data_IF_601365155709
#
_entry.id   IF_601365155709
#
_cell.length_a   1.000
_cell.length_b   1.000
_cell.length_c   1.000
_cell.angle_alpha   90.00
_cell.angle_beta   90.00
_cell.angle_gamma   90.00
#
_symmetry.space_group_name_H-M   'P 1'
#
loop_
_entity.id
_entity.type
_entity.pdbx_description
1 polymer ?
#
# COMPACT_ATOMS: atom_id res chain seq x y z
N UNK A 1 9.73 -24.18 17.06
CA UNK A 1 7.90 -23.88 16.99
C UNK A 1 7.69 -24.48 15.41
N UNK A 2 8.25 -24.20 14.21
CA UNK A 2 8.17 -24.74 13.29
C UNK A 2 8.08 -26.05 12.60
N UNK A 3 8.94 -26.79 13.24
CA UNK A 3 9.14 -28.34 13.45
C UNK A 3 7.91 -28.96 14.29
N UNK A 4 7.46 -28.57 14.97
CA UNK A 4 6.67 -28.75 15.69
C UNK A 4 5.14 -28.51 15.02
N UNK A 5 4.90 -27.53 14.48
CA UNK A 5 3.58 -27.70 13.43
C UNK A 5 3.93 -28.02 12.42
N UNK A 6 5.08 -28.99 11.99
CA UNK A 6 5.10 -29.59 10.64
C UNK A 6 4.93 -31.10 11.28
N UNK A 7 5.48 -30.82 12.26
CA UNK A 7 5.01 -32.68 12.57
C UNK A 7 3.90 -33.04 13.02
N UNK A 8 3.14 -31.81 13.68
CA UNK A 8 1.68 -31.83 13.96
C UNK A 8 0.62 -32.12 12.47
N UNK A 9 1.01 -31.06 11.43
CA UNK A 9 0.12 -31.42 10.04
C UNK A 9 0.69 -32.52 9.63
N UNK A 10 1.91 -33.25 9.56
CA UNK A 10 2.49 -34.79 9.37
C UNK A 10 1.58 -35.39 9.77
N UNK A 11 1.25 -35.65 10.69
CA UNK A 11 0.65 -36.63 11.89
C UNK A 11 -1.14 -36.28 11.61
N UNK A 12 -1.20 -35.10 11.30
CA UNK A 12 -3.04 -34.89 11.26
C UNK A 12 -2.96 -35.50 9.27
N UNK A 13 -2.46 -35.20 9.06
CA UNK A 13 -2.55 -35.76 7.29
C UNK A 13 -2.31 -36.94 7.00
N UNK A 14 -1.53 -37.68 7.99
CA UNK A 14 -1.39 -39.40 8.06
C UNK A 14 -2.54 -39.69 9.00
N UNK A 15 -3.61 -39.62 9.71
CA UNK A 15 -4.97 -39.65 10.47
C UNK A 15 -6.20 -39.52 9.53
N UNK A 16 -5.61 -38.98 8.22
CA UNK A 16 -6.86 -38.54 7.86
C UNK A 16 -6.84 -38.73 6.45
N UNK A 17 -5.34 -39.43 6.14
CA UNK A 17 -5.30 -40.26 4.82
C UNK A 17 -4.65 -39.19 3.65
N UNK A 18 -4.64 -37.47 4.49
CA UNK A 18 -4.60 -36.78 3.29
C UNK A 18 -3.15 -36.46 2.91
N UNK A 19 -2.04 -37.49 3.44
CA UNK A 19 0.14 -37.40 3.11
C UNK A 19 -0.25 -37.05 1.64
N UNK A 20 -0.64 -37.91 0.55
CA UNK A 20 -0.43 -37.47 -0.53
C UNK A 20 -0.84 -36.12 -1.21
N UNK A 21 -1.79 -35.76 -0.51
CA UNK A 21 -2.30 -34.28 -0.96
C UNK A 21 -1.68 -32.96 -0.48
N UNK A 22 -1.17 -33.00 1.09
CA UNK A 22 -0.41 -32.70 1.57
C UNK A 22 1.12 -32.14 1.33
N UNK A 23 1.61 -33.62 0.27
CA UNK A 23 3.06 -33.53 -0.51
C UNK A 23 2.65 -32.67 -1.93
N UNK A 24 1.50 -33.06 -2.19
CA UNK A 24 0.92 -32.40 -3.32
C UNK A 24 1.25 -30.84 -3.11
N UNK A 25 0.89 -30.32 -1.97
CA UNK A 25 0.65 -29.12 -2.21
C UNK A 25 1.54 -28.17 -1.39
N UNK A 26 2.49 -29.23 -0.92
CA UNK A 26 3.70 -28.83 -0.75
C UNK A 26 4.95 -28.60 -1.84
N UNK A 27 4.85 -29.53 -2.71
CA UNK A 27 5.86 -29.39 -3.83
C UNK A 27 4.99 -28.14 -4.61
N UNK A 28 3.79 -27.93 -4.99
CA UNK A 28 3.21 -27.01 -5.47
C UNK A 28 3.27 -25.20 -5.22
N UNK A 29 3.65 -25.17 -3.81
CA UNK A 29 4.14 -24.22 -3.29
C UNK A 29 5.70 -24.30 -3.19
N UNK A 30 6.22 -24.92 -3.58
CA UNK A 30 7.93 -24.78 -3.35
C UNK A 30 7.79 -24.72 -4.91
N UNK A 31 7.16 -25.11 -6.06
CA UNK A 31 7.55 -24.76 -7.64
C UNK A 31 7.34 -23.07 -7.49
N UNK A 32 6.14 -22.14 -7.19
CA UNK A 32 6.03 -21.06 -7.25
C UNK A 32 7.24 -20.23 -7.32
N UNK A 33 8.09 -19.59 -8.21
CA UNK A 33 9.05 -18.99 -7.45
C UNK A 33 8.85 -17.64 -6.62
N UNK A 34 9.70 -17.67 -5.86
CA UNK A 34 9.59 -16.07 -5.43
C UNK A 34 9.70 -15.01 -6.07
N UNK A 35 9.11 -13.86 -5.27
CA UNK A 35 8.90 -12.77 -6.56
C UNK A 35 9.69 -11.82 -5.06
N UNK A 36 11.20 -11.13 -5.81
CA UNK A 36 11.46 -10.15 -4.61
C UNK A 36 11.26 -8.97 -4.53
N UNK A 37 10.12 -8.77 -5.05
CA UNK A 37 9.56 -7.24 -4.94
C UNK A 37 8.57 -6.98 -3.89
N UNK A 38 7.93 -8.48 -3.54
CA UNK A 38 6.86 -9.00 -2.75
C UNK A 38 7.40 -8.53 -0.98
N UNK A 39 7.45 -7.66 0.23
CA UNK A 39 8.07 -8.07 1.32
C UNK A 39 7.17 -8.03 2.12
N UNK A 40 7.57 -8.35 3.62
CA UNK A 40 6.85 -8.83 4.62
C UNK A 40 5.79 -7.26 4.81
N UNK A 41 4.28 -7.42 4.73
CA UNK A 41 3.49 -6.36 4.84
C UNK A 41 2.55 -6.34 6.11
N UNK A 42 1.95 -5.11 6.23
CA UNK A 42 0.60 -5.00 7.27
C UNK A 42 -0.41 -4.22 6.15
N UNK A 43 -1.19 -4.44 5.53
CA UNK A 43 -1.99 -3.97 4.58
C UNK A 43 -3.63 -3.41 5.60
N UNK A 44 -3.62 -2.71 5.67
CA UNK A 44 -4.73 -1.77 6.14
C UNK A 44 -5.79 -1.15 5.21
N UNK A 45 -7.39 -1.27 5.27
CA UNK A 45 -7.78 -0.66 4.42
C UNK A 45 -8.87 -0.09 5.25
N UNK A 46 -8.90 1.23 5.42
CA UNK A 46 -10.13 2.41 6.31
C UNK A 46 -11.46 2.67 5.42
N UNK A 47 -12.16 1.92 5.70
CA UNK A 47 -13.40 1.64 4.96
C UNK A 47 -14.48 2.58 5.66
N UNK A 48 -14.77 4.14 5.48
CA UNK A 48 -15.62 4.66 5.96
C UNK A 48 -17.48 4.20 5.46
N UNK A 49 -18.20 4.63 6.87
CA UNK A 49 -19.34 3.72 7.15
C UNK A 49 -20.50 4.84 5.87
N UNK A 50 -21.25 4.12 5.16
CA UNK A 50 -21.80 4.64 4.33
C UNK A 50 -23.50 5.30 4.87
N UNK A 51 -23.45 5.51 5.96
CA UNK A 51 -24.51 5.74 6.68
C UNK A 51 -24.56 7.50 7.29
N UNK A 52 -23.24 7.85 6.89
CA UNK A 52 -22.89 9.42 7.03
C UNK A 52 -22.78 9.33 8.97
N UNK A 53 -22.17 8.58 8.61
CA UNK A 53 -21.42 8.87 10.51
C UNK A 53 -19.84 8.74 10.08
N UNK A 54 -19.31 9.43 11.02
CA UNK A 54 -17.85 9.79 11.12
C UNK A 54 -17.08 7.93 11.47
N UNK A 55 -18.22 7.20 11.29
CA UNK A 55 -17.26 5.57 11.55
C UNK A 55 -16.99 4.87 10.73
N UNK A 56 -15.40 4.39 10.70
CA UNK A 56 -14.71 3.49 10.12
C UNK A 56 -14.65 2.30 10.16
N UNK A 57 -14.40 0.77 9.48
CA UNK A 57 -13.61 -0.06 9.53
C UNK A 57 -12.46 0.25 9.68
N UNK A 58 -11.66 -0.27 10.04
CA UNK A 58 -10.36 -0.51 9.83
C UNK A 58 -9.94 -2.20 9.66
N UNK A 59 -9.48 -2.70 8.50
CA UNK A 59 -9.35 -3.96 8.21
C UNK A 59 -8.20 -4.64 7.86
N UNK A 60 -7.28 -5.35 8.97
CA UNK A 60 -5.66 -5.68 8.62
C UNK A 60 -5.53 -7.32 7.80
N UNK A 61 -4.63 -6.78 6.99
CA UNK A 61 -4.15 -8.15 6.35
C UNK A 61 -2.39 -8.21 6.87
N UNK A 62 -2.25 -9.27 6.88
CA UNK A 62 -0.60 -9.78 7.34
C UNK A 62 -0.20 -10.44 6.22
N UNK A 63 0.60 -10.07 4.99
CA UNK A 63 2.08 -10.61 5.00
C UNK A 63 3.00 -11.10 5.07
N UNK A 64 3.65 -12.25 6.06
CA UNK A 64 4.29 -12.82 6.38
C UNK A 64 5.17 -13.23 6.16
N UNK A 65 5.39 -13.70 4.84
CA UNK A 65 6.34 -14.46 3.81
C UNK A 65 6.84 -13.68 3.12
N UNK A 66 7.94 -13.05 3.15
CA UNK A 66 8.42 -12.40 2.04
C UNK A 66 8.69 -12.85 0.30
N UNK A 67 8.70 -12.75 -0.54
CA UNK A 67 8.21 -13.36 -2.06
C UNK A 67 7.19 -13.82 -2.54
N UNK A 68 6.17 -14.01 -1.45
CA UNK A 68 4.92 -14.35 -1.77
C UNK A 68 3.45 -13.61 -1.39
N UNK A 69 2.48 -13.51 -1.85
CA UNK A 69 1.66 -13.01 -1.76
C UNK A 69 0.68 -13.48 -1.14
N UNK A 70 0.34 -14.07 0.09
CA UNK A 70 -0.46 -14.73 0.63
C UNK A 70 -1.36 -14.13 1.77
N UNK A 71 -1.72 -12.79 1.72
CA UNK A 71 -1.90 -12.02 2.80
C UNK A 71 -2.95 -12.76 4.13
N UNK A 72 -2.85 -12.44 5.22
CA UNK A 72 -3.97 -13.38 6.16
C UNK A 72 -4.55 -11.86 6.77
N UNK A 73 -6.18 -12.60 6.73
CA UNK A 73 -6.95 -11.62 7.68
C UNK A 73 -6.38 -11.38 8.99
N UNK A 74 -6.46 -10.55 9.52
CA UNK A 74 -6.61 -10.55 10.74
C UNK A 74 -8.08 -9.80 11.75
N UNK A 75 -8.18 -9.24 12.34
CA UNK A 75 -9.44 -8.67 13.47
C UNK A 75 -9.37 -7.39 12.98
N UNK A 76 -10.74 -7.24 12.51
CA UNK A 76 -11.20 -6.03 11.99
C UNK A 76 -11.77 -4.97 13.38
N UNK A 77 -11.53 -3.88 12.85
CA UNK A 77 -11.68 -2.75 14.12
C UNK A 77 -12.96 -1.35 13.61
N UNK A 78 -13.98 -1.28 14.62
CA UNK A 78 -14.69 -0.51 14.30
C UNK A 78 -14.53 1.04 15.36
N UNK A 79 -13.98 1.99 14.36
CA UNK A 79 -13.53 3.04 15.31
C UNK A 79 -13.49 4.51 14.30
N UNK A 80 -13.37 5.38 14.76
CA UNK A 80 -13.52 6.70 13.47
C UNK A 80 -12.09 7.24 13.32
N UNK A 81 -12.22 8.17 12.30
CA UNK A 81 -10.71 8.52 11.99
C UNK A 81 -9.74 8.87 12.87
N UNK A 82 -9.95 9.45 13.86
CA UNK A 82 -9.51 10.92 15.13
C UNK A 82 -8.98 9.50 15.54
N UNK A 83 -9.59 8.38 15.43
CA UNK A 83 -8.96 6.95 16.59
C UNK A 83 -8.49 5.86 15.90
N UNK A 84 -7.68 5.98 14.39
CA UNK A 84 -7.18 5.49 13.50
C UNK A 84 -5.68 5.07 13.89
N UNK A 85 -5.16 6.10 14.79
CA UNK A 85 -3.62 6.14 15.19
C UNK A 85 -3.29 4.58 15.84
N UNK A 86 -4.68 4.67 16.79
CA UNK A 86 -4.49 3.44 18.34
C UNK A 86 -5.16 2.63 17.57
N UNK A 87 -6.14 2.23 16.94
CA UNK A 87 -6.17 0.76 15.94
C UNK A 87 -5.01 0.41 14.91
N UNK A 88 -4.43 1.22 14.38
CA UNK A 88 -3.24 0.86 13.61
C UNK A 88 -2.48 0.52 14.36
N UNK A 89 -1.81 0.88 15.35
CA UNK A 89 -1.39 0.59 16.61
C UNK A 89 -1.57 -1.15 16.77
N UNK A 90 -2.84 -1.17 17.41
CA UNK A 90 -2.88 -2.51 17.92
C UNK A 90 -2.73 -4.05 16.41
N UNK A 91 -3.36 -3.19 15.48
CA UNK A 91 -2.92 -4.15 14.19
C UNK A 91 -1.44 -4.61 13.99
N UNK A 92 -0.26 -3.42 14.46
CA UNK A 92 1.14 -3.53 13.67
C UNK A 92 1.51 -4.39 15.53
N UNK A 93 0.83 -3.99 16.43
CA UNK A 93 1.25 -5.34 17.78
C UNK A 93 1.19 -6.48 17.38
N UNK A 94 -0.05 -7.21 16.71
CA UNK A 94 0.14 -8.10 15.98
C UNK A 94 1.03 -8.66 14.92
N UNK A 95 1.30 -7.58 14.04
CA UNK A 95 2.25 -8.07 13.01
C UNK A 95 3.58 -8.37 13.19
N UNK A 96 3.92 -7.44 14.18
CA UNK A 96 5.08 -7.48 14.36
C UNK A 96 5.46 -8.80 15.04
N UNK A 97 5.05 -9.36 16.12
CA UNK A 97 4.90 -11.04 16.32
C UNK A 97 5.51 -12.05 15.69
N UNK A 98 4.77 -11.90 14.42
CA UNK A 98 5.05 -12.49 13.57
C UNK A 98 6.23 -12.10 12.30
N UNK A 99 6.93 -11.04 12.34
CA UNK A 99 7.69 -10.73 11.35
C UNK A 99 8.93 -10.46 12.35
N UNK A 100 9.01 -10.88 13.82
CA UNK A 100 10.65 -10.82 14.04
C UNK A 100 11.01 -12.30 13.98
N UNK A 101 10.15 -13.45 13.71
CA UNK A 101 10.96 -14.76 13.71
C UNK A 101 12.40 -14.83 13.36
N UNK A 102 13.19 -15.67 14.04
CA UNK A 102 14.62 -15.65 13.23
C UNK A 102 14.68 -16.05 12.04
N UNK A 103 15.25 -15.64 10.91
CA UNK A 103 15.52 -15.68 9.62
C UNK A 103 16.23 -16.16 9.73
N UNK A 104 16.91 -17.04 8.73
CA UNK A 104 18.47 -17.05 8.94
C UNK A 104 18.64 -15.88 7.50
N UNK A 105 20.26 -15.89 7.94
CA UNK A 105 20.73 -14.21 7.17
C UNK A 105 20.53 -14.96 5.46
N UNK A 106 20.32 -13.80 5.16
CA UNK A 106 20.46 -14.16 3.18
C UNK A 106 22.14 -14.30 2.93
N UNK A 107 22.14 -15.61 2.22
CA UNK A 107 23.74 -15.49 1.84
C UNK A 107 24.51 -14.62 0.92
N UNK A 108 23.00 -13.20 0.47
CA UNK A 108 24.05 -12.46 -0.06
C UNK A 108 24.55 -11.07 0.77
N UNK A 109 24.26 -11.22 2.28
CA UNK A 109 24.59 -10.48 3.03
C UNK A 109 23.80 -9.29 2.54
N UNK A 110 22.91 -9.26 1.92
CA UNK A 110 21.59 -7.59 1.74
C UNK A 110 20.68 -7.74 3.42
N UNK A 111 20.83 -6.64 3.44
CA UNK A 111 19.70 -5.91 4.64
C UNK A 111 18.65 -6.19 3.87
N UNK A 112 17.35 -6.96 4.58
CA UNK A 112 16.09 -7.26 4.14
C UNK A 112 15.58 -5.84 3.73
N UNK A 113 15.14 -5.28 2.92
CA UNK A 113 14.53 -4.22 2.92
C UNK A 113 13.04 -4.14 4.77
N UNK A 114 12.67 -2.61 4.79
CA UNK A 114 11.95 -2.67 5.96
C UNK A 114 10.63 -3.14 5.88
N UNK A 115 9.95 -3.91 6.80
CA UNK A 115 8.51 -4.22 6.61
C UNK A 115 7.91 -2.94 6.23
N UNK A 116 6.43 -3.33 5.20
CA UNK A 116 5.99 -2.09 4.94
C UNK A 116 4.29 -2.18 5.37
N UNK A 117 4.28 -1.00 5.78
CA UNK A 117 2.46 -0.79 5.35
C UNK A 117 1.71 0.11 4.45
N UNK A 118 1.17 -0.91 3.71
CA UNK A 118 0.54 -0.61 2.73
C UNK A 118 -1.09 0.04 3.50
N UNK A 119 -1.57 1.36 3.39
CA UNK A 119 -2.99 1.69 3.42
C UNK A 119 -3.57 1.43 2.24
N UNK A 120 -4.99 0.73 1.75
CA UNK A 120 -5.61 1.05 1.60
C UNK A 120 -6.58 1.99 1.54
N UNK A 121 -7.01 3.20 1.09
CA UNK A 121 -7.74 4.24 0.97
C UNK A 121 -8.69 4.27 0.05
N UNK A 122 -9.55 5.25 0.57
CA UNK A 122 -10.68 5.94 -0.54
C UNK A 122 -10.02 6.71 -0.95
N UNK A 123 -10.26 7.62 -1.81
CA UNK A 123 -10.08 8.57 -2.88
C UNK A 123 -9.83 9.73 -1.90
N UNK A 124 -11.20 9.83 -0.98
CA UNK A 124 -10.80 11.12 -0.11
C UNK A 124 -10.11 11.33 0.93
N UNK A 125 -10.29 10.07 1.67
CA UNK A 125 -8.73 10.10 2.04
C UNK A 125 -7.44 9.77 1.74
N UNK A 126 -6.76 9.96 0.41
CA UNK A 126 -5.33 9.38 -0.49
C UNK A 126 -4.63 10.53 0.11
N UNK A 127 -4.96 11.93 0.39
CA UNK A 127 -4.42 12.89 1.31
C UNK A 127 -4.18 12.57 2.53
N UNK A 128 -4.54 11.89 3.51
CA UNK A 128 -4.05 11.89 4.55
C UNK A 128 -3.01 11.46 4.97
N UNK A 129 -2.72 11.96 6.47
CA UNK A 129 -1.29 11.56 6.92
C UNK A 129 -1.00 10.17 7.54
N UNK A 130 -1.28 9.00 6.80
CA UNK A 130 -0.76 7.97 7.56
C UNK A 130 0.47 7.33 7.79
N UNK A 131 1.30 8.42 7.46
CA UNK A 131 3.18 8.49 7.26
C UNK A 131 3.46 8.79 8.33
N UNK A 132 2.51 9.72 9.19
CA UNK A 132 2.90 10.40 10.23
C UNK A 132 2.08 9.94 11.45
N UNK A 133 1.28 9.26 11.53
CA UNK A 133 0.70 8.18 12.30
C UNK A 133 1.76 7.68 13.22
N UNK A 134 1.35 7.67 14.81
CA UNK A 134 2.57 7.48 15.38
C UNK A 134 2.40 5.78 15.93
N UNK A 135 3.29 5.27 16.09
CA UNK A 135 3.64 4.15 17.23
C UNK A 135 4.72 4.13 18.33
N UNK A 136 4.28 3.41 19.95
CA UNK A 136 4.73 3.30 20.51
C UNK A 136 5.78 2.04 20.46
N UNK A 137 7.07 2.35 21.21
CA UNK A 137 8.01 0.85 21.13
C UNK A 137 8.04 1.11 23.00
N UNK A 138 7.45 -0.41 23.54
CA UNK A 138 7.74 -0.02 24.96
C UNK A 138 7.38 1.19 25.65
N UNK A 139 8.29 1.70 26.53
CA UNK A 139 7.67 3.01 27.19
C UNK A 139 8.49 4.29 26.83
N UNK A 140 9.27 4.10 25.14
CA UNK A 140 9.69 5.49 24.50
C UNK A 140 8.48 6.55 24.12
N UNK A 141 9.00 7.30 22.93
CA UNK A 141 8.38 8.38 22.81
C UNK A 141 7.63 7.77 21.72
N UNK A 142 6.29 8.09 21.14
CA UNK A 142 5.75 7.99 20.08
C UNK A 142 6.68 8.41 18.74
N UNK A 143 7.20 7.35 18.11
CA UNK A 143 7.57 7.73 16.98
C UNK A 143 6.61 7.30 15.76
N UNK A 144 6.88 8.83 14.76
CA UNK A 144 5.71 8.57 12.91
C UNK A 144 6.37 7.20 12.02
N UNK A 145 5.35 6.25 12.13
CA UNK A 145 5.18 5.07 11.35
C UNK A 145 6.36 4.88 9.96
N UNK A 146 6.63 6.29 9.77
CA UNK A 146 7.55 6.44 8.18
C UNK A 146 9.24 6.59 8.98
N UNK A 147 9.26 6.20 10.14
CA UNK A 147 10.25 6.16 10.69
C UNK A 147 10.90 4.32 10.94
N UNK A 148 10.09 3.82 11.02
CA UNK A 148 10.34 2.58 11.12
C UNK A 148 10.00 1.71 9.63
N UNK A 149 8.73 1.96 9.05
CA UNK A 149 8.28 1.29 7.87
C UNK A 149 7.99 1.88 6.57
N UNK A 150 8.25 1.02 5.84
CA UNK A 150 7.81 1.82 4.44
C UNK A 150 6.48 1.90 4.39
N UNK A 151 5.70 3.23 4.31
CA UNK A 151 4.19 3.64 4.43
C UNK A 151 4.04 4.32 2.67
N UNK A 152 2.97 3.42 2.36
CA UNK A 152 2.43 3.69 0.98
C UNK A 152 0.84 3.27 0.97
N UNK A 153 0.37 4.18 0.11
CA UNK A 153 -1.44 4.62 -0.12
C UNK A 153 -1.44 3.63 -1.51
N UNK A 154 -2.66 2.94 -1.64
CA UNK A 154 -3.20 2.58 -2.44
C UNK A 154 -5.28 2.68 -2.37
N UNK A 155 -5.78 2.63 -3.69
CA UNK A 155 -7.19 3.08 -3.89
C UNK A 155 -7.72 1.57 -3.65
N UNK A 156 -8.87 1.91 -2.48
CA UNK A 156 -9.71 1.21 -2.14
C UNK A 156 -10.73 0.93 -2.69
N UNK A 157 -10.96 2.19 -3.93
CA UNK A 157 -12.05 1.54 -5.25
C UNK A 157 -11.36 0.75 -6.09
N UNK A 158 -10.55 0.88 -6.48
CA UNK A 158 -9.80 -0.20 -7.23
C UNK A 158 -9.96 -1.12 -6.69
N UNK A 159 -9.36 -1.98 -5.32
CA UNK A 159 -9.85 -3.17 -4.51
C UNK A 159 -10.76 -3.74 -4.98
N UNK A 160 -11.55 -2.54 -4.71
CA UNK A 160 -13.39 -3.36 -4.83
C UNK A 160 -13.97 -2.97 -6.39
N UNK A 161 -13.07 -3.08 -7.36
CA UNK A 161 -13.43 -2.73 -8.73
C UNK A 161 -13.83 -4.50 -9.18
N UNK A 162 -14.20 -4.95 -9.77
CA UNK A 162 -14.63 -6.30 -10.03
C UNK A 162 -14.83 -5.94 -11.89
N UNK A 163 -14.57 -4.54 -12.20
CA UNK A 163 -14.56 -4.23 -13.51
C UNK A 163 -12.97 -5.02 -13.88
N UNK A 164 -13.36 -6.13 -15.35
CA UNK A 164 -11.85 -6.30 -15.81
C UNK A 164 -11.02 -5.83 -17.01
N UNK A 165 -11.84 -4.85 -17.69
CA UNK A 165 -11.24 -3.74 -18.72
C UNK A 165 -10.27 -2.83 -17.04
N UNK A 166 -11.11 -2.08 -16.30
CA UNK A 166 -10.26 -1.87 -15.65
C UNK A 166 -8.43 -2.06 -14.44
N UNK A 167 -9.17 -3.54 -14.59
CA UNK A 167 -8.24 -4.74 -14.08
C UNK A 167 -7.00 -4.70 -15.05
N UNK A 168 -7.12 -5.16 -16.27
CA UNK A 168 -6.43 -5.27 -17.05
C UNK A 168 -5.47 -4.13 -17.61
N UNK A 169 -6.40 -2.90 -17.85
CA UNK A 169 -5.60 -1.71 -17.75
C UNK A 169 -4.20 -1.20 -17.32
N UNK A 170 -4.78 -1.41 -15.74
CA UNK A 170 -4.11 -1.42 -14.69
C UNK A 170 -2.81 -2.00 -14.72
N UNK A 171 -3.06 -3.67 -14.68
CA UNK A 171 -1.96 -4.92 -15.28
C UNK A 171 -1.25 -4.18 -16.21
N UNK A 172 -1.86 -3.83 -17.25
CA UNK A 172 -0.96 -3.25 -18.25
C UNK A 172 -0.11 -2.30 -18.15
N UNK A 173 -0.54 -1.10 -17.67
CA UNK A 173 0.38 0.31 -17.26
C UNK A 173 1.57 -0.20 -15.74
N UNK A 174 1.16 -1.16 -15.49
CA UNK A 174 1.93 -2.15 -14.47
C UNK A 174 3.11 -2.75 -14.98
N UNK A 175 2.98 -3.52 -15.82
CA UNK A 175 3.91 -4.07 -16.34
C UNK A 175 4.93 -3.07 -17.34
N UNK A 176 4.20 -1.83 -17.61
CA UNK A 176 4.94 -1.11 -18.52
C UNK A 176 5.77 -0.51 -17.99
N UNK A 177 5.12 -0.16 -16.45
CA UNK A 177 6.32 0.31 -15.12
C UNK A 177 7.30 -0.11 -14.96
N UNK A 178 7.32 -1.54 -14.81
CA UNK A 178 8.44 -2.60 -14.44
C UNK A 178 9.19 -2.89 -15.54
N UNK A 179 8.85 -2.53 -16.65
CA UNK A 179 9.54 -3.00 -18.25
C UNK A 179 10.49 -1.56 -18.27
N UNK A 180 10.06 -0.67 -18.71
CA UNK A 180 10.50 0.50 -19.21
C UNK A 180 11.15 1.79 -17.80
N UNK A 181 10.40 1.28 -17.13
CA UNK A 181 10.96 2.65 -15.82
C UNK A 181 9.63 3.48 -15.63
N UNK A 182 10.20 4.34 -15.14
CA UNK A 182 9.11 5.39 -14.60
C UNK A 182 9.18 6.24 -15.59
N UNK A 183 8.09 6.94 -16.71
CA UNK A 183 8.09 8.33 -17.11
C UNK A 183 6.74 9.16 -16.19
N UNK A 184 6.95 10.60 -16.03
CA UNK A 184 6.07 11.15 -14.86
C UNK A 184 5.28 11.69 -16.09
N UNK A 185 3.79 11.83 -16.06
CA UNK A 185 2.81 12.84 -16.60
C UNK A 185 2.71 14.03 -15.64
N UNK A 186 2.66 15.34 -15.54
CA UNK A 186 2.41 15.94 -14.39
C UNK A 186 0.96 17.15 -14.52
N UNK A 187 0.89 17.07 -13.28
CA UNK A 187 -0.60 17.78 -13.39
C UNK A 187 0.02 18.76 -12.34
N UNK A 188 -0.39 20.33 -12.51
CA UNK A 188 -0.12 21.09 -11.73
C UNK A 188 -1.61 22.10 -11.41
N UNK A 189 -2.25 23.18 -10.62
CA UNK A 189 -3.29 23.42 -10.39
C UNK A 189 -3.71 24.71 -11.30
N UNK A 190 -2.52 25.36 -12.36
CA UNK A 190 -2.85 26.09 -13.59
C UNK A 190 -3.32 25.17 -14.31
N UNK A 191 -3.51 23.71 -14.52
CA UNK A 191 -3.84 22.69 -15.52
C UNK A 191 -5.26 22.67 -15.18
N UNK A 192 -5.89 23.35 -14.06
CA UNK A 192 -7.34 22.75 -13.44
C UNK A 192 -8.66 22.61 -14.82
N UNK A 193 -8.26 23.71 -15.37
CA UNK A 193 -9.46 23.99 -16.66
C UNK A 193 -9.89 23.06 -17.96
N UNK A 194 -8.49 22.34 -17.56
CA UNK A 194 -7.91 21.22 -18.66
C UNK A 194 -7.86 19.83 -18.13
N UNK A 195 -8.66 19.31 -17.54
CA UNK A 195 -8.43 18.10 -17.17
C UNK A 195 -8.69 17.28 -18.27
N UNK A 196 -10.15 17.02 -18.90
CA UNK A 196 -9.94 16.21 -20.09
C UNK A 196 -8.70 16.28 -21.08
N UNK A 197 -8.19 17.20 -21.60
CA UNK A 197 -7.07 17.06 -22.23
C UNK A 197 -5.82 16.52 -21.68
N UNK A 198 -5.53 17.04 -20.14
CA UNK A 198 -4.50 16.56 -19.37
C UNK A 198 -5.13 14.58 -19.45
N UNK A 199 -5.98 14.45 -19.22
CA UNK A 199 -6.21 13.13 -19.46
C UNK A 199 -6.53 12.32 -20.62
N UNK A 200 -6.54 12.94 -21.67
CA UNK A 200 -6.15 12.68 -22.74
C UNK A 200 -5.18 12.25 -23.25
N UNK A 201 -4.19 13.11 -23.24
CA UNK A 201 -2.80 12.84 -23.29
C UNK A 201 -2.29 11.75 -22.27
N UNK A 202 -2.77 11.84 -21.29
CA UNK A 202 -2.65 9.93 -20.22
C UNK A 202 -2.83 9.07 -20.89
N UNK A 203 -4.11 8.86 -21.26
CA UNK A 203 -4.76 7.42 -22.12
C UNK A 203 -4.38 7.60 -23.43
N UNK A 204 -3.57 8.53 -23.93
CA UNK A 204 -2.91 8.51 -25.55
C UNK A 204 -1.13 7.90 -25.63
N UNK A 205 -0.79 7.90 -24.04
CA UNK A 205 0.61 7.71 -24.21
C UNK A 205 0.49 6.55 -23.34
N UNK A 206 0.58 5.13 -23.47
CA UNK A 206 0.80 4.05 -22.42
C UNK A 206 2.37 4.17 -21.66
N UNK A 207 3.38 4.88 -22.19
CA UNK A 207 4.29 5.10 -21.46
C UNK A 207 4.50 5.89 -20.14
N UNK A 208 3.31 6.72 -20.17
CA UNK A 208 3.18 7.63 -18.29
C UNK A 208 3.03 6.93 -17.66
N UNK A 209 3.99 6.29 -16.83
CA UNK A 209 3.90 4.99 -15.88
C UNK A 209 3.25 6.06 -14.56
N UNK A 210 3.60 7.24 -13.98
CA UNK A 210 3.36 7.64 -12.99
C UNK A 210 3.50 9.05 -13.33
N UNK A 211 2.46 9.37 -12.00
CA UNK A 211 2.05 10.75 -11.90
C UNK A 211 2.76 11.67 -10.69
N UNK A 212 2.98 12.68 -11.21
CA UNK A 212 3.35 13.64 -10.50
C UNK A 212 2.36 15.26 -10.07
N UNK A 213 1.53 15.36 -9.15
CA UNK A 213 0.61 16.20 -9.06
C UNK A 213 0.96 17.23 -7.43
N UNK A 214 -0.08 18.11 -7.78
CA UNK A 214 -0.02 19.32 -6.78
C UNK A 214 -1.20 18.24 -6.03
N UNK A 215 -1.19 18.42 -4.11
CA UNK A 215 -1.71 17.72 -3.46
C UNK A 215 -3.63 17.52 -3.52
N UNK A 216 -3.91 16.38 -3.49
CA UNK A 216 -5.59 15.74 -4.23
C UNK A 216 -6.36 16.79 -2.92
N UNK A 217 -6.26 17.70 -2.62
CA UNK A 217 -7.11 18.13 -1.22
C UNK A 217 -7.82 19.48 -1.77
N UNK A 218 -7.84 19.78 -2.98
CA UNK A 218 -8.67 20.63 -3.64
C UNK A 218 -9.52 19.51 -5.10
N UNK A 219 -10.22 20.02 -5.24
CA UNK A 219 -11.43 19.12 -6.66
C UNK A 219 -10.75 18.59 -7.54
N UNK A 220 -10.17 19.83 -7.95
CA UNK A 220 -9.18 19.28 -9.31
C UNK A 220 -8.36 18.78 -9.17
N UNK A 221 -7.48 18.98 -8.16
CA UNK A 221 -5.99 17.91 -8.19
C UNK A 221 -6.91 16.37 -7.54
N UNK A 222 -7.38 16.34 -6.90
CA UNK A 222 -8.24 15.14 -6.70
C UNK A 222 -8.99 14.23 -7.98
N UNK A 223 -10.03 15.56 -8.71
CA UNK A 223 -10.74 14.73 -10.04
C UNK A 223 -8.87 13.97 -10.70
N UNK A 224 -7.95 15.20 -10.83
CA UNK A 224 -6.70 14.11 -11.87
C UNK A 224 -6.47 13.06 -11.11
N UNK A 225 -6.26 13.05 -9.96
CA UNK A 225 -5.54 11.76 -9.36
C UNK A 225 -6.52 10.46 -9.68
N UNK A 226 -8.03 10.83 -9.34
CA UNK A 226 -9.26 9.92 -9.86
C UNK A 226 -9.14 9.30 -11.22
N UNK A 227 -8.80 10.57 -11.96
CA UNK A 227 -8.50 10.21 -13.57
C UNK A 227 -7.04 9.51 -13.77
N UNK A 228 -6.06 9.46 -13.24
CA UNK A 228 -5.12 8.86 -13.40
C UNK A 228 -5.52 7.58 -12.94
N UNK A 229 -5.85 7.18 -12.05
CA UNK A 229 -6.10 5.96 -11.29
C UNK A 229 -7.22 5.40 -11.62
N UNK A 230 -7.63 5.88 -12.71
CA UNK A 230 -8.94 5.32 -13.72
C UNK A 230 -7.90 4.97 -15.22
N UNK A 231 -7.23 5.45 -15.15
CA UNK A 231 -6.33 5.11 -16.77
C UNK A 231 -5.32 4.36 -16.39
N UNK A 232 -5.26 3.48 -15.36
CA UNK A 232 -4.28 2.15 -14.85
C UNK A 232 -3.23 2.80 -13.65
N UNK A 233 -2.80 3.90 -13.96
CA UNK A 233 -1.59 4.75 -13.03
C UNK A 233 -1.20 3.72 -11.83
N UNK A 234 -0.25 3.19 -11.32
CA UNK A 234 0.30 2.27 -10.17
C UNK A 234 0.89 3.64 -9.30
N UNK A 235 1.34 4.72 -9.58
CA UNK A 235 2.62 5.11 -9.03
C UNK A 235 2.26 6.91 -9.34
N UNK A 236 1.74 7.45 -8.02
CA UNK A 236 2.14 8.57 -7.98
C UNK A 236 2.21 8.97 -6.36
N UNK A 237 2.90 10.70 -6.90
CA UNK A 237 3.84 11.26 -5.80
C UNK A 237 3.14 12.74 -6.00
N UNK A 238 2.95 13.10 -4.58
CA UNK A 238 3.00 14.72 -4.34
C UNK A 238 3.26 15.36 -3.07
N UNK A 239 3.42 16.66 -2.90
CA UNK A 239 3.32 17.10 -1.60
C UNK A 239 2.04 17.35 -1.02
N UNK A 240 1.73 17.04 -0.12
CA UNK A 240 0.85 16.97 0.44
C UNK A 240 0.14 18.21 1.12
N UNK A 241 1.38 19.19 1.61
CA UNK A 241 0.97 20.71 1.75
C UNK A 241 0.51 21.58 0.83
N UNK A 242 -0.02 21.12 -0.72
CA UNK A 242 -0.46 21.95 -1.44
C UNK A 242 0.04 21.33 -2.57
N UNK A 243 0.61 23.53 -3.48
CA UNK A 243 1.32 23.25 -4.28
C UNK A 243 2.74 22.35 -4.22
N UNK A 244 2.95 21.38 -5.26
CA UNK A 244 4.17 20.92 -5.71
C UNK A 244 5.13 21.96 -6.27
N UNK A 245 5.58 22.80 -5.66
CA UNK A 245 6.98 23.57 -6.24
C UNK A 245 8.50 22.86 -6.71
N UNK A 246 9.08 23.37 -7.44
CA UNK A 246 9.67 22.72 -8.29
C UNK A 246 11.27 22.29 -7.97
N UNK A 247 11.40 22.37 -6.96
CA UNK A 247 12.80 22.30 -6.16
C UNK A 247 12.80 20.90 -5.75
N UNK A 248 11.24 20.66 -4.91
CA UNK A 248 11.27 19.19 -4.70
C UNK A 248 10.41 18.69 -6.09
N UNK A 249 9.69 18.51 -6.99
CA UNK A 249 9.71 17.89 -8.13
C UNK A 249 11.16 17.41 -8.64
N UNK A 250 11.99 18.10 -8.46
CA UNK A 250 13.52 17.97 -8.98
C UNK A 250 13.93 16.89 -8.18
N UNK A 251 13.59 16.95 -6.71
CA UNK A 251 13.99 15.49 -5.90
C UNK A 251 12.96 14.33 -6.12
N UNK A 252 12.15 14.35 -6.26
CA UNK A 252 11.35 13.62 -6.93
C UNK A 252 11.94 12.55 -8.20
N UNK A 253 12.26 13.27 -9.21
CA UNK A 253 13.01 12.94 -10.67
C UNK A 253 14.48 12.31 -10.54
N UNK A 254 14.90 13.28 -9.31
CA UNK A 254 16.08 12.49 -8.84
C UNK A 254 15.69 11.31 -7.94
N UNK A 255 14.93 11.14 -7.64
CA UNK A 255 14.59 9.46 -7.00
C UNK A 255 14.00 8.58 -7.58
N UNK A 256 13.52 8.69 -8.86
CA UNK A 256 13.30 8.21 -10.12
C UNK A 256 14.58 7.65 -10.51
N UNK A 257 15.39 8.68 -11.25
CA UNK A 257 16.80 8.30 -11.29
C UNK A 257 17.47 7.80 -10.87
N UNK A 258 17.80 7.77 -9.41
CA UNK A 258 18.08 6.76 -8.98
C UNK A 258 17.97 5.55 -8.45
N UNK A 259 16.83 5.33 -8.60
CA UNK A 259 15.65 4.05 -8.57
C UNK A 259 15.94 3.04 -9.61
N UNK A 260 17.44 2.19 -9.21
CA UNK A 260 17.70 0.67 -10.68
C UNK A 260 16.89 0.40 -11.28
N UNK A 261 15.58 0.48 -10.22
CA UNK A 261 14.50 -0.57 -10.95
C UNK A 261 13.14 -0.21 -10.13
N UNK A 262 12.12 -0.12 -10.67
CA UNK A 262 10.58 0.67 -10.38
C UNK A 262 10.50 -0.22 -8.52
N UNK A 263 10.51 -1.57 -8.88
CA UNK A 263 10.78 -2.28 -7.20
C UNK A 263 11.04 -1.89 -5.87
N UNK A 264 12.61 -0.83 -6.40
CA UNK A 264 12.93 0.04 -5.60
C UNK A 264 12.93 1.39 -5.01
N UNK A 265 11.37 2.24 -5.37
CA UNK A 265 10.96 3.41 -5.21
C UNK A 265 9.79 3.39 -4.18
N UNK A 266 10.03 2.43 -3.50
CA UNK A 266 9.23 2.03 -1.81
C UNK A 266 10.32 2.46 -1.10
N UNK A 267 11.26 1.76 -1.35
CA UNK A 267 12.71 1.71 -0.43
C UNK A 267 13.21 3.42 -0.46
N UNK A 268 13.31 4.26 -1.63
CA UNK A 268 13.83 5.08 -1.94
C UNK A 268 13.15 6.31 -0.92
N UNK A 269 11.73 5.92 -1.43
CA UNK A 269 10.94 6.98 -0.83
C UNK A 269 10.32 6.86 0.67
N UNK A 270 11.46 5.49 1.42
CA UNK A 270 11.12 5.20 2.84
C UNK A 270 12.54 6.01 3.58
N UNK A 271 13.52 5.76 2.75
CA UNK A 271 14.77 6.26 3.01
C UNK A 271 14.77 8.16 2.50
N UNK A 272 14.21 8.55 1.78
CA UNK A 272 13.88 10.00 2.03
C UNK A 272 12.83 10.56 3.19
N UNK A 273 12.40 9.68 3.74
CA UNK A 273 11.63 10.13 4.63
C UNK A 273 12.46 9.90 6.49
N UNK A 274 12.75 8.79 6.29
CA UNK A 274 13.63 8.70 7.28
C UNK A 274 15.02 9.82 7.45
N UNK A 275 15.52 10.22 6.26
CA UNK A 275 16.61 11.81 6.03
C UNK A 275 16.18 12.60 6.21
N UNK A 276 15.05 12.91 6.31
CA UNK A 276 13.94 13.98 6.68
C UNK A 276 13.85 14.50 8.24
N UNK A 277 13.95 13.30 8.91
CA UNK A 277 13.60 13.92 10.68
C UNK A 277 15.26 13.87 11.15
N UNK A 278 16.16 14.20 10.43
CA UNK A 278 17.46 14.84 10.92
C UNK A 278 17.90 16.46 10.87
N UNK A 279 16.91 16.92 11.44
CA UNK A 279 16.69 18.52 11.70
C UNK A 279 17.09 19.03 9.99
N UNK A 280 17.55 18.54 9.17
CA UNK A 280 17.62 19.19 8.01
C UNK A 280 16.28 20.53 7.63
N UNK A 281 16.66 21.35 6.53
CA UNK A 281 15.47 21.97 6.16
C UNK A 281 15.60 21.90 4.81
N UNK A 282 16.60 21.63 4.02
CA UNK A 282 16.79 21.51 2.71
C UNK A 282 15.72 20.84 1.67
N UNK A 283 15.00 21.10 0.54
CA UNK A 283 14.15 20.36 -0.12
C UNK A 283 13.69 19.27 -0.04
N UNK A 284 14.54 18.64 -0.11
CA UNK A 284 15.11 16.75 0.28
C UNK A 284 13.63 16.32 1.97
N UNK A 285 14.10 16.95 2.90
CA UNK A 285 14.11 17.40 4.37
C UNK A 285 12.43 17.06 4.29
N UNK A 286 12.05 18.61 3.61
CA UNK A 286 10.65 19.19 3.46
C UNK A 286 9.88 18.37 2.59
N UNK A 287 10.40 17.69 1.73
CA UNK A 287 9.79 16.51 0.69
C UNK A 287 8.89 15.39 1.81
N UNK A 288 10.27 14.73 2.44
CA UNK A 288 9.80 13.55 2.90
C UNK A 288 9.12 13.48 4.10
N UNK A 289 9.41 14.45 5.12
CA UNK A 289 8.48 14.52 5.87
C UNK A 289 6.27 14.85 5.29
N UNK A 290 6.46 15.13 4.11
CA UNK A 290 5.00 15.81 3.68
C UNK A 290 4.98 14.91 2.24
N UNK A 291 5.50 13.79 1.49
CA UNK A 291 5.27 13.08 1.03
C UNK A 291 4.28 12.27 0.76
N UNK A 292 2.95 12.28 -0.34
CA UNK A 292 1.92 11.61 -0.48
C UNK A 292 2.70 10.54 -1.62
N UNK A 293 2.55 9.02 -0.99
CA UNK A 293 3.00 8.06 -2.05
C UNK A 293 2.31 7.09 -2.09
N UNK A 294 1.57 7.33 -3.49
CA UNK A 294 0.35 6.16 -4.10
C UNK A 294 1.29 4.99 -4.53
N UNK A 295 1.50 3.68 -4.11
CA UNK A 295 2.19 2.50 -4.73
C UNK A 295 0.83 1.49 -4.81
N UNK A 296 0.26 1.05 -5.71
CA UNK A 296 -0.60 0.29 -6.36
C UNK A 296 -0.46 -0.99 -7.34
N UNK A 297 -0.14 -2.03 -6.89
CA UNK A 297 0.15 -3.21 -7.81
C UNK A 297 -0.96 -4.21 -7.77
N UNK A 298 -1.05 -4.30 -8.84
CA UNK A 298 -2.25 -5.27 -9.08
C UNK A 298 -2.09 -6.64 -9.06
N UNK A 299 -0.42 -7.20 -9.07
CA UNK A 299 -0.65 -8.75 -8.33
C UNK A 299 -0.52 -8.83 -7.01
N UNK A 300 -0.83 -7.85 -6.49
CA UNK A 300 -1.24 -8.05 -4.83
C UNK A 300 -2.22 -7.77 -4.05
N UNK A 301 -3.55 -8.42 -4.88
CA UNK A 301 -5.29 -8.28 -4.63
C UNK A 301 -5.06 -8.75 -2.98
N UNK A 302 -6.22 -7.92 -2.31
CA UNK A 302 -6.50 -8.24 -1.08
C UNK A 302 -7.96 -8.97 -0.79
N UNK A 303 -8.32 -10.21 -0.11
CA UNK A 303 -9.49 -10.87 -1.05
C UNK A 303 -10.60 -9.73 0.74
N UNK A 304 -11.44 -8.83 0.53
CA UNK A 304 -12.09 -8.17 0.89
C UNK A 304 -13.73 -9.63 0.91
N UNK A 305 -13.33 -10.22 2.23
CA UNK A 305 -14.36 -11.41 2.46
C UNK A 305 -16.00 -10.59 2.95
N UNK A 306 -17.34 -10.58 2.05
CA UNK A 306 -18.34 -9.80 2.20
C UNK A 306 -18.57 -10.39 4.04
N UNK A 307 -18.70 -9.07 4.45
CA UNK A 307 -18.65 -9.20 5.89
C UNK A 307 -20.34 -9.98 6.16
N UNK A 308 -20.75 -10.49 6.71
CA UNK A 308 -21.62 -11.19 6.96
C UNK A 308 -23.18 -10.39 6.40
N UNK A 309 -24.10 -10.18 5.81
CA UNK A 309 -24.91 -9.77 5.39
C UNK A 309 -26.32 -9.40 5.99
N UNK A 310 -25.95 -10.40 7.06
CA UNK A 310 -27.14 -10.14 8.73
C UNK A 310 -26.38 -9.14 9.76
N UNK A 311 -25.58 -8.15 9.00
CA UNK A 311 -25.07 -7.46 10.47
C UNK A 311 -25.23 -5.94 10.40
N UNK A 312 -25.68 -5.67 9.07
CA UNK A 312 -26.09 -3.96 8.48
C UNK A 312 -27.44 -3.92 7.58
N UNK A 313 -28.35 -4.96 7.38
CA UNK A 313 -29.60 -4.85 7.14
C UNK A 313 -30.75 -5.68 7.79
N UNK A 314 -31.83 -5.02 8.42
CA UNK A 314 -32.95 -5.43 8.00
C UNK A 314 -33.56 -4.92 9.67
N UNK A 315 -34.14 -3.81 9.38
CA UNK A 315 -35.16 -3.51 10.32
C UNK A 315 -35.96 -2.60 9.74
N UNK A 316 -36.15 -2.28 8.27
CA UNK A 316 -37.25 -2.01 7.90
C UNK A 316 -38.11 -2.76 7.95
N UNK A 317 -39.09 -2.57 9.02
CA UNK A 317 -40.13 -3.29 9.48
C UNK A 317 -41.13 -2.44 8.68
N UNK A 318 -42.54 -3.39 8.36
CA UNK A 318 -43.62 -2.83 7.57
C UNK A 318 -44.85 -3.04 8.75
N UNK A 319 -45.44 -1.46 8.74
CA UNK A 319 -47.08 -1.73 8.61
C UNK A 319 -47.16 0.00 9.11
#
# INVERSE_FOLDING_TARGET
>A
HRAALTGWADDWARRAGLTAALDGRRRTVAAVPADPDIPCCLVIAVEPARDGTRDIVVRPWLNTVPGHWNPQPGEPAHTTLDDLGPAVERALRQGTRLWTAPREPDPSGRRPPPPYIEFVLPYDLLNHDVAGLTHRIGDGQPLPLSLKYGVHLRSLERMYSDDTVIRDQWRQRWDTLREHGVTVHGWRECDGTRLEAWQAGLAGESRRTAVVLDAPSDTSALAALKAAIAEGIGLAIWDRRGVFVEERREVVTALFAAAQTPGRIPTAVHLLRRNAESNGQGPGELLGRHIGFFWDDPTRPIDFQPTDPGDLASEEAPA
#
